data_IF_025832477679
#
_entry.id   IF_025832477679
#
_cell.length_a   1.000
_cell.length_b   1.000
_cell.length_c   1.000
_cell.angle_alpha   90.00
_cell.angle_beta   90.00
_cell.angle_gamma   90.00
#
_symmetry.space_group_name_H-M   'P 1'
#
loop_
_entity.id
_entity.type
_entity.pdbx_description
1 polymer ?
#
# COMPACT_ATOMS: atom_id res chain seq x y z
N UNK A 1 14.00 -3.78 -23.00
CA UNK A 1 12.41 -4.64 -23.33
C UNK A 1 12.42 -4.96 -24.57
N UNK A 2 12.65 -4.17 -25.87
CA UNK A 2 12.63 -5.11 -27.29
C UNK A 2 13.32 -6.34 -27.46
N UNK A 3 14.42 -6.30 -26.95
CA UNK A 3 15.34 -7.35 -26.68
C UNK A 3 14.78 -8.75 -25.99
N UNK A 4 13.61 -8.67 -25.60
CA UNK A 4 12.81 -9.77 -24.72
C UNK A 4 12.06 -9.65 -25.57
N UNK A 5 11.48 -10.96 -26.28
CA UNK A 5 10.11 -11.06 -26.99
C UNK A 5 8.75 -11.35 -26.40
N UNK A 6 8.16 -10.87 -25.77
CA UNK A 6 7.24 -11.19 -25.08
C UNK A 6 5.87 -11.26 -26.80
N UNK A 7 5.03 -12.75 -25.89
CA UNK A 7 3.60 -13.25 -26.68
C UNK A 7 2.51 -12.12 -25.86
N UNK A 8 2.96 -11.93 -24.96
CA UNK A 8 1.03 -10.95 -24.70
C UNK A 8 1.90 -9.66 -23.55
N UNK A 9 1.26 -8.60 -23.47
CA UNK A 9 1.61 -7.18 -22.56
C UNK A 9 0.62 -7.11 -22.01
N UNK A 10 0.03 -7.21 -21.07
CA UNK A 10 -1.08 -6.74 -20.28
C UNK A 10 -0.59 -4.93 -19.28
N UNK A 11 -1.48 -3.93 -20.23
CA UNK A 11 -1.55 -3.38 -19.06
C UNK A 11 -2.63 -2.62 -18.38
N UNK A 12 -2.29 -3.03 -16.99
CA UNK A 12 -3.51 -2.44 -15.98
C UNK A 12 -3.27 -1.11 -15.77
N UNK A 13 -2.64 -0.52 -15.89
CA UNK A 13 -2.04 0.74 -15.39
C UNK A 13 -2.96 2.09 -16.23
N UNK A 14 -3.19 1.40 -17.65
CA UNK A 14 -4.00 2.36 -18.72
C UNK A 14 -3.74 3.93 -18.75
N UNK A 15 -2.24 4.25 -18.34
CA UNK A 15 -2.01 5.36 -18.40
C UNK A 15 -1.06 5.88 -19.68
N UNK A 16 -0.83 7.35 -20.51
CA UNK A 16 0.70 7.31 -21.47
C UNK A 16 1.69 6.73 -20.99
N UNK A 17 2.04 6.80 -19.85
CA UNK A 17 3.52 6.19 -19.83
C UNK A 17 3.67 4.90 -19.54
N UNK A 18 2.84 3.87 -19.67
CA UNK A 18 2.39 2.75 -19.23
C UNK A 18 2.36 2.22 -21.24
N UNK A 19 1.58 3.20 -21.53
CA UNK A 19 1.15 2.49 -23.03
C UNK A 19 2.64 2.38 -24.30
N UNK A 20 3.25 3.75 -23.83
CA UNK A 20 4.44 3.59 -24.19
C UNK A 20 5.80 2.77 -23.89
N UNK A 21 5.67 2.28 -22.64
CA UNK A 21 6.28 1.01 -22.18
C UNK A 21 5.55 -0.20 -23.16
N UNK A 22 4.07 -0.66 -23.41
CA UNK A 22 3.94 -1.32 -23.80
C UNK A 22 4.21 -1.37 -25.20
N UNK A 23 4.19 0.06 -25.56
CA UNK A 23 4.43 -0.07 -27.26
C UNK A 23 5.96 -0.65 -27.29
N UNK A 24 6.88 0.50 -26.46
CA UNK A 24 8.24 -0.45 -26.86
C UNK A 24 9.08 -1.57 -26.66
N UNK A 25 7.75 -2.53 -25.64
CA UNK A 25 7.97 -4.06 -26.28
C UNK A 25 8.28 -4.63 -27.67
N UNK A 26 7.44 -3.78 -28.14
CA UNK A 26 7.37 -4.72 -29.59
C UNK A 26 6.07 -5.56 -29.89
N UNK A 27 5.74 -6.42 -28.70
CA UNK A 27 5.03 -7.59 -29.10
C UNK A 27 3.52 -6.87 -29.15
N UNK A 28 2.80 -7.44 -29.92
CA UNK A 28 2.04 -6.98 -31.04
C UNK A 28 0.43 -7.26 -30.22
N UNK A 29 0.82 -8.39 -29.60
CA UNK A 29 -0.33 -8.42 -28.17
C UNK A 29 -0.56 -8.05 -27.35
N UNK A 30 -1.26 -6.52 -27.07
CA UNK A 30 -1.46 -5.62 -25.80
C UNK A 30 -2.57 -5.51 -25.49
N UNK A 31 -3.32 -5.74 -24.51
CA UNK A 31 -4.29 -5.48 -24.11
C UNK A 31 -4.01 -4.76 -22.34
N UNK A 32 -5.09 -4.33 -22.14
CA UNK A 32 -5.41 -3.61 -20.79
C UNK A 32 -6.36 -3.10 -20.39
N UNK A 33 -7.33 -3.04 -19.33
CA UNK A 33 -8.23 -3.08 -18.55
C UNK A 33 -8.80 -1.66 -19.41
N UNK A 34 -10.52 -1.36 -19.14
CA UNK A 34 -11.30 -0.84 -20.46
C UNK A 34 -11.02 0.63 -20.29
N UNK A 35 -10.87 1.03 -18.85
CA UNK A 35 -10.72 2.55 -18.27
C UNK A 35 -8.96 2.97 -18.85
N UNK A 36 -9.45 3.00 -20.15
CA UNK A 36 -7.67 4.04 -20.23
C UNK A 36 -8.20 5.26 -20.56
N UNK A 37 -6.87 5.87 -20.04
CA UNK A 37 -6.30 7.67 -20.56
C UNK A 37 -6.07 7.71 -20.58
N UNK A 38 -5.35 9.35 -21.28
CA UNK A 38 -4.36 9.94 -21.78
C UNK A 38 -3.97 8.75 -22.79
N UNK A 39 -4.60 8.57 -24.23
CA UNK A 39 -4.50 7.78 -25.70
C UNK A 39 -4.10 6.42 -25.45
N UNK A 40 -3.65 6.10 -24.41
CA UNK A 40 -3.51 4.29 -23.88
C UNK A 40 -4.34 3.43 -24.95
N UNK A 41 -5.30 3.86 -24.89
CA UNK A 41 -6.39 2.62 -25.84
C UNK A 41 -5.89 2.76 -27.48
N UNK A 42 -4.68 3.79 -27.62
CA UNK A 42 -4.16 3.77 -29.58
C UNK A 42 -3.40 2.55 -29.21
N UNK A 43 -2.72 2.46 -28.10
CA UNK A 43 -1.08 1.07 -27.68
C UNK A 43 -2.48 -0.04 -27.84
N UNK A 44 -2.90 0.18 -26.78
CA UNK A 44 -3.23 -1.17 -26.13
C UNK A 44 -5.01 -1.29 -26.24
N UNK A 45 -5.40 -2.62 -26.67
CA UNK A 45 -7.05 -2.98 -27.17
C UNK A 45 -7.88 -3.29 -25.50
N UNK A 46 -8.66 -2.32 -25.60
CA UNK A 46 -9.30 -2.23 -24.45
C UNK A 46 -10.40 -3.56 -23.57
N UNK A 47 -9.96 -4.46 -23.08
CA UNK A 47 -10.77 -5.43 -22.22
C UNK A 47 -12.06 -4.80 -21.45
N UNK A 48 -13.06 -5.45 -21.25
CA UNK A 48 -14.20 -4.63 -20.74
C UNK A 48 -14.95 -5.97 -20.86
N UNK A 49 -15.00 -6.32 -19.22
CA UNK A 49 -15.88 -7.76 -18.80
C UNK A 49 -17.39 -7.01 -18.37
N UNK A 50 -17.93 -8.04 -17.45
CA UNK A 50 -19.65 -8.21 -17.13
C UNK A 50 -19.54 -7.17 -15.68
N UNK A 51 -17.83 -7.50 -15.36
CA UNK A 51 -18.13 -6.46 -13.63
C UNK A 51 -17.56 -5.29 -13.50
N UNK A 52 -17.93 -4.34 -15.14
CA UNK A 52 -17.19 -2.90 -14.76
C UNK A 52 -17.56 -1.78 -14.21
N UNK A 53 -18.85 -1.85 -13.60
CA UNK A 53 -19.45 -1.36 -12.74
C UNK A 53 -19.41 -1.83 -11.26
N UNK A 54 -18.52 -2.80 -10.96
CA UNK A 54 -18.02 -3.36 -9.44
C UNK A 54 -16.90 -2.73 -8.89
N UNK A 55 -16.56 -3.74 -7.62
CA UNK A 55 -15.21 -2.79 -7.27
C UNK A 55 -14.10 -3.19 -8.42
N UNK A 56 -12.68 -2.39 -8.15
CA UNK A 56 -11.44 -2.73 -9.17
C UNK A 56 -10.79 -3.59 -9.26
N UNK A 57 -11.17 -4.50 -8.13
CA UNK A 57 -10.73 -5.67 -7.83
C UNK A 57 -11.10 -6.56 -9.38
N UNK A 58 -12.51 -6.78 -8.87
CA UNK A 58 -13.71 -7.44 -9.53
C UNK A 58 -13.12 -7.15 -11.53
N UNK A 59 -13.31 -5.97 -11.67
CA UNK A 59 -13.30 -5.38 -12.62
C UNK A 59 -11.46 -5.32 -13.14
N UNK A 60 -10.45 -5.60 -12.67
CA UNK A 60 -8.98 -6.00 -13.33
C UNK A 60 -9.21 -7.65 -13.00
N UNK A 61 -9.79 -8.54 -12.59
CA UNK A 61 -10.19 -10.10 -12.65
C UNK A 61 -10.58 -10.31 -14.22
N UNK A 62 -11.63 -8.98 -14.85
CA UNK A 62 -12.05 -9.04 -15.95
C UNK A 62 -11.22 -9.56 -17.34
N UNK A 63 -10.09 -8.43 -17.08
CA UNK A 63 -8.60 -9.17 -18.12
C UNK A 63 -8.25 -10.95 -17.65
N UNK A 64 -8.39 -10.76 -16.56
CA UNK A 64 -7.72 -12.71 -16.46
C UNK A 64 -9.01 -13.56 -16.87
N UNK A 65 -10.24 -13.44 -17.08
CA UNK A 65 -11.08 -13.88 -17.29
C UNK A 65 -10.92 -13.79 -18.68
N UNK A 66 -11.28 -12.76 -19.41
CA UNK A 66 -10.73 -12.45 -20.58
C UNK A 66 -9.62 -13.75 -21.46
N UNK A 67 -8.55 -13.66 -20.86
CA UNK A 67 -7.25 -14.88 -21.07
C UNK A 67 -7.85 -16.32 -20.46
N UNK A 68 -8.74 -16.92 -19.91
CA UNK A 68 -9.18 -17.92 -19.83
C UNK A 68 -8.52 -18.32 -18.38
N UNK A 69 -8.55 -17.90 -17.64
CA UNK A 69 -7.71 -17.96 -16.14
C UNK A 69 -9.33 -18.14 -14.99
N UNK A 70 -9.79 -18.66 -14.69
CA UNK A 70 -10.38 -19.09 -13.30
C UNK A 70 -10.49 -17.95 -12.06
N UNK A 71 -11.11 -17.07 -12.04
CA UNK A 71 -11.31 -15.93 -11.08
C UNK A 71 -12.69 -16.35 -10.00
N UNK A 72 -12.71 -16.86 -9.36
CA UNK A 72 -13.82 -17.62 -8.88
C UNK A 72 -13.68 -16.63 -7.56
N UNK A 73 -12.33 -16.83 -6.99
CA UNK A 73 -12.07 -16.60 -5.45
C UNK A 73 -10.69 -15.59 -5.61
N UNK A 74 -11.24 -14.24 -5.03
CA UNK A 74 -10.54 -13.18 -4.69
C UNK A 74 -9.08 -13.72 -3.40
N UNK A 75 -8.19 -13.78 -4.02
CA UNK A 75 -7.29 -14.24 -3.08
C UNK A 75 -5.80 -13.83 -3.03
N UNK A 76 -6.04 -12.44 -1.52
CA UNK A 76 -4.62 -11.79 -1.56
C UNK A 76 -3.34 -12.86 -0.92
N UNK A 77 -2.80 -13.47 -1.66
CA UNK A 77 -1.30 -13.79 -0.80
C UNK A 77 -0.48 -12.86 -0.33
N UNK A 78 -0.44 -13.27 0.98
CA UNK A 78 0.91 -12.45 1.92
C UNK A 78 2.09 -13.20 2.05
N UNK A 79 3.03 -13.17 1.93
CA UNK A 79 4.56 -14.51 2.30
C UNK A 79 4.06 -14.89 3.58
N UNK A 80 4.62 -15.55 3.89
CA UNK A 80 4.94 -16.02 5.62
C UNK A 80 5.86 -15.35 6.57
N UNK A 81 5.63 -14.58 7.18
CA UNK A 81 5.66 -13.15 8.20
C UNK A 81 5.66 -13.83 9.91
N UNK A 82 6.00 -15.22 9.72
CA UNK A 82 6.45 -15.43 11.40
C UNK A 82 7.91 -14.86 12.05
N UNK A 83 8.50 -14.70 10.79
CA UNK A 83 9.60 -14.70 11.81
C UNK A 83 9.86 -12.72 11.90
N UNK A 84 8.78 -12.17 11.36
CA UNK A 84 8.85 -10.83 11.39
C UNK A 84 7.74 -10.60 12.30
N UNK A 85 6.68 -11.15 12.40
CA UNK A 85 5.83 -11.14 13.73
C UNK A 85 6.68 -11.69 15.29
N UNK A 86 7.39 -12.14 14.99
CA UNK A 86 7.91 -12.53 16.22
C UNK A 86 9.07 -11.19 16.70
N UNK A 87 9.66 -10.85 15.68
CA UNK A 87 10.60 -9.58 15.75
C UNK A 87 9.93 -8.30 16.16
N UNK A 88 8.79 -8.20 15.78
CA UNK A 88 8.16 -6.81 16.05
C UNK A 88 7.40 -7.17 17.98
N UNK A 89 6.43 -8.24 17.85
CA UNK A 89 6.82 -8.48 19.53
C UNK A 89 7.75 -8.58 20.46
N UNK A 90 8.89 -8.91 19.88
CA UNK A 90 9.85 -8.49 20.95
C UNK A 90 10.42 -6.81 20.98
N UNK A 91 9.88 -6.37 19.76
CA UNK A 91 9.92 -4.65 19.88
C UNK A 91 8.96 -4.39 20.46
N UNK A 92 7.61 -4.31 20.53
CA UNK A 92 6.75 -4.12 21.56
C UNK A 92 7.00 -4.75 23.08
N UNK A 93 7.43 -5.60 23.58
CA UNK A 93 7.99 -6.29 24.41
C UNK A 93 9.33 -5.43 25.04
N UNK A 94 9.69 -5.07 24.42
CA UNK A 94 11.53 -4.10 24.85
C UNK A 94 10.70 -2.62 24.76
N UNK A 95 9.48 -2.56 24.27
CA UNK A 95 9.17 -1.18 25.08
C UNK A 95 7.76 -1.47 25.84
N UNK A 96 7.35 -2.29 26.97
CA UNK A 96 6.48 -2.42 27.82
C UNK A 96 5.13 -1.94 27.38
N UNK A 97 4.66 -2.32 25.65
CA UNK A 97 3.87 -2.92 25.67
C UNK A 97 2.81 -3.59 26.30
N UNK A 98 1.76 -2.88 27.01
CA UNK A 98 0.63 -3.70 27.20
C UNK A 98 -1.51 -3.55 26.92
N UNK A 99 -1.48 -4.63 26.80
CA UNK A 99 -2.75 -4.38 26.30
C UNK A 99 -3.33 -4.11 24.83
N UNK A 100 -4.24 -3.68 24.37
CA UNK A 100 -4.46 -3.04 23.31
C UNK A 100 -3.97 -2.50 22.76
N UNK A 101 -3.35 -2.29 21.66
CA UNK A 101 -3.08 -1.31 20.82
C UNK A 101 -3.49 -1.05 19.35
N UNK A 102 -3.54 0.75 19.19
CA UNK A 102 -3.59 1.23 17.13
C UNK A 102 -2.35 1.77 16.61
N UNK A 103 -2.27 1.40 15.70
CA UNK A 103 -1.11 1.27 15.09
C UNK A 103 -1.43 2.64 14.11
N UNK A 104 -0.68 3.84 14.53
CA UNK A 104 -0.75 4.75 13.35
C UNK A 104 0.63 5.32 12.50
N UNK A 105 -0.09 5.36 11.37
CA UNK A 105 1.11 5.68 10.06
C UNK A 105 1.37 7.16 9.97
N UNK A 106 1.45 7.98 10.31
CA UNK A 106 1.56 9.60 10.05
C UNK A 106 2.12 10.01 8.65
N UNK A 107 3.09 8.82 8.08
CA UNK A 107 3.83 9.30 6.97
C UNK A 107 2.67 9.16 5.68
N UNK A 108 3.08 10.16 4.59
CA UNK A 108 2.83 9.90 3.22
C UNK A 108 3.60 10.97 2.45
N UNK A 109 3.34 9.93 0.83
CA UNK A 109 4.59 10.67 -0.33
C UNK A 109 4.46 12.00 -0.14
N UNK A 110 2.96 12.52 0.18
CA UNK A 110 2.87 13.67 -0.68
C UNK A 110 2.26 14.30 0.37
N UNK A 111 2.87 16.01 0.39
CA UNK A 111 2.44 16.78 1.66
C UNK A 111 1.03 17.25 2.30
N UNK A 112 0.75 17.18 0.81
CA UNK A 112 -1.07 17.70 0.96
C UNK A 112 -1.75 16.57 1.31
N UNK A 113 -1.49 15.14 1.51
CA UNK A 113 -2.27 14.24 1.92
C UNK A 113 -1.47 13.74 3.38
N UNK A 114 -0.42 14.85 4.12
CA UNK A 114 0.01 14.72 5.20
C UNK A 114 -1.11 15.24 6.77
N UNK A 115 -1.10 14.76 7.49
CA UNK A 115 -1.63 15.49 8.71
C UNK A 115 -0.77 16.51 9.30
N UNK A 116 -1.28 17.10 10.08
CA UNK A 116 -0.15 17.85 10.78
C UNK A 116 0.49 17.13 12.29
N UNK A 117 1.20 16.85 12.55
CA UNK A 117 1.79 16.79 13.69
C UNK A 117 0.87 17.06 15.20
N UNK A 118 0.29 18.17 15.25
CA UNK A 118 -0.26 18.76 16.26
C UNK A 118 -1.70 18.27 16.41
N UNK A 119 -2.08 17.61 15.33
CA UNK A 119 -3.41 16.65 15.13
C UNK A 119 -3.25 15.27 15.69
N UNK A 120 -2.32 14.82 15.09
CA UNK A 120 -1.66 13.78 15.80
C UNK A 120 -1.28 12.94 16.88
N UNK A 121 -0.77 14.37 17.75
CA UNK A 121 -0.67 13.93 19.26
C UNK A 121 -1.47 14.54 19.71
N UNK A 122 -2.86 15.19 19.17
CA UNK A 122 -3.95 15.32 20.21
C UNK A 122 -5.17 14.00 19.80
N UNK A 123 -4.73 13.34 18.65
CA UNK A 123 -5.95 12.13 18.80
C UNK A 123 -5.02 11.10 19.25
N UNK A 124 -3.50 10.98 19.18
CA UNK A 124 -2.86 10.04 19.96
C UNK A 124 -3.37 10.14 21.51
N UNK A 125 -3.39 11.45 22.22
CA UNK A 125 -3.66 11.92 23.75
C UNK A 125 -5.02 11.02 23.84
N UNK A 126 -5.87 11.20 23.10
CA UNK A 126 -7.42 10.71 23.36
C UNK A 126 -7.52 9.18 22.88
N UNK A 127 -6.82 8.78 21.80
CA UNK A 127 -6.53 7.33 22.20
C UNK A 127 -6.19 6.73 23.49
N UNK A 128 -5.08 7.12 23.98
CA UNK A 128 -4.70 6.95 25.21
C UNK A 128 -5.48 7.28 26.60
N UNK A 129 -5.98 8.54 26.43
CA UNK A 129 -7.40 8.86 27.52
C UNK A 129 -8.65 7.39 27.20
N UNK A 130 -8.55 7.04 26.11
CA UNK A 130 -9.34 5.72 26.16
C UNK A 130 -8.47 4.26 26.94
N UNK A 131 -7.79 4.49 26.98
CA UNK A 131 -7.20 3.46 27.69
C UNK A 131 -6.58 2.43 26.65
N UNK A 132 -6.28 2.57 25.24
CA UNK A 132 -5.38 2.00 24.90
C UNK A 132 -3.86 2.35 24.39
N UNK A 133 -2.91 1.55 24.28
CA UNK A 133 -1.39 1.96 23.46
C UNK A 133 -1.50 2.64 22.12
N UNK A 134 -0.71 3.37 21.51
CA UNK A 134 -0.08 3.60 20.73
C UNK A 134 0.97 3.61 19.84
N UNK A 135 1.53 2.83 18.75
CA UNK A 135 2.76 2.36 18.34
C UNK A 135 2.31 3.16 16.55
N UNK A 136 3.46 4.41 16.81
CA UNK A 136 3.86 4.89 15.40
C UNK A 136 5.06 4.39 14.75
N UNK A 137 4.43 3.83 13.22
CA UNK A 137 5.01 2.90 12.83
C UNK A 137 5.49 3.71 11.21
N UNK A 138 6.44 3.89 10.47
CA UNK A 138 6.20 4.55 9.23
C UNK A 138 8.18 3.93 8.55
N UNK A 139 7.92 4.60 7.59
CA UNK A 139 9.36 4.74 6.84
C UNK A 139 11.00 5.57 7.57
N UNK A 140 11.82 5.52 7.12
CA UNK A 140 13.23 6.31 8.06
C UNK A 140 12.58 7.86 7.49
N UNK A 141 12.20 8.05 6.41
CA UNK A 141 11.40 9.44 5.99
C UNK A 141 10.56 9.91 7.30
N UNK A 142 10.08 9.48 7.74
CA UNK A 142 9.30 9.97 8.60
C UNK A 142 9.96 9.61 10.35
N UNK A 143 10.80 9.40 10.41
CA UNK A 143 11.75 9.65 11.39
C UNK A 143 11.08 11.07 12.56
N UNK A 144 12.05 12.28 11.97
CA UNK A 144 11.47 13.44 12.29
C UNK A 144 10.24 14.00 12.81
N UNK A 145 9.46 13.49 11.81
CA UNK A 145 7.39 13.38 12.10
C UNK A 145 6.90 13.04 13.11
N UNK A 146 7.52 11.77 13.42
CA UNK A 146 7.23 10.75 14.41
C UNK A 146 7.72 11.59 15.74
N UNK A 147 9.10 11.78 16.00
CA UNK A 147 9.69 12.51 16.75
C UNK A 147 9.31 13.90 17.19
N UNK A 148 8.40 14.71 16.44
CA UNK A 148 8.00 15.71 16.68
C UNK A 148 6.53 15.52 17.07
N UNK A 149 5.83 14.14 16.41
CA UNK A 149 4.15 14.09 16.89
C UNK A 149 4.50 13.53 18.56
N UNK A 150 5.63 12.42 19.00
CA UNK A 150 5.84 12.08 20.91
C UNK A 150 6.25 13.35 21.56
N UNK A 151 6.96 14.37 20.65
CA UNK A 151 7.22 15.48 21.76
C UNK A 151 5.51 16.22 22.50
N UNK A 152 5.04 16.22 21.17
CA UNK A 152 3.55 17.08 21.12
C UNK A 152 2.73 16.38 21.93
N UNK A 153 2.56 15.28 22.04
CA UNK A 153 1.94 14.01 22.99
C UNK A 153 2.35 14.12 24.60
N UNK A 154 3.45 14.65 24.88
CA UNK A 154 4.11 14.82 26.22
C UNK A 154 4.81 13.31 26.86
N UNK A 155 5.21 12.87 25.51
CA UNK A 155 5.70 11.20 25.69
C UNK A 155 5.39 10.42 26.89
N UNK A 156 4.06 9.97 26.65
CA UNK A 156 3.62 8.90 27.83
C UNK A 156 3.97 7.49 27.60
N UNK A 157 4.03 6.79 28.11
CA UNK A 157 4.38 5.40 28.25
C UNK A 157 4.12 4.37 27.02
N UNK A 158 2.40 4.88 27.24
CA UNK A 158 1.76 3.83 25.78
C UNK A 158 2.09 4.77 24.42
N UNK A 159 2.83 5.46 24.52
CA UNK A 159 3.07 5.88 23.11
C UNK A 159 4.59 5.62 22.57
N UNK A 160 4.83 3.83 21.63
CA UNK A 160 5.67 3.50 21.31
C UNK A 160 6.24 4.22 19.65
N UNK A 161 7.24 4.54 19.54
CA UNK A 161 8.00 5.26 17.75
C UNK A 161 8.95 4.09 17.94
N UNK A 162 8.52 3.15 17.08
CA UNK A 162 8.76 2.55 16.14
C UNK A 162 9.03 2.93 14.30
N UNK A 163 8.98 4.29 14.07
CA UNK A 163 9.55 5.00 13.01
C UNK A 163 10.63 4.88 12.86
N UNK A 164 11.12 3.72 11.42
CA UNK A 164 12.52 3.96 10.68
C UNK A 164 13.12 2.66 11.61
N UNK A 165 12.78 1.84 12.35
CA UNK A 165 12.49 0.63 13.27
C UNK A 165 12.25 -0.86 12.50
N UNK A 166 10.98 -0.70 11.77
CA UNK A 166 10.61 -1.55 10.77
C UNK A 166 11.13 -1.97 9.51
N UNK A 167 11.12 -3.35 9.22
CA UNK A 167 10.85 -3.08 7.81
C UNK A 167 10.09 -2.98 7.13
N UNK A 168 9.57 -3.34 5.81
CA UNK A 168 8.44 -3.18 5.30
C UNK A 168 7.46 -4.52 5.88
N UNK A 169 8.19 -5.82 5.46
CA UNK A 169 7.47 -6.49 6.09
C UNK A 169 6.92 -7.29 7.50
N UNK A 170 7.69 -6.44 8.03
CA UNK A 170 7.21 -6.26 9.68
C UNK A 170 5.95 -5.02 9.56
N UNK A 171 5.62 -4.18 8.86
CA UNK A 171 4.72 -3.62 8.63
C UNK A 171 3.56 -4.11 8.03
N UNK A 172 3.41 -5.30 7.69
CA UNK A 172 2.33 -6.21 6.77
C UNK A 172 1.78 -6.95 8.30
#
# INVERSE_FOLDING_TARGET
>A
LHSKKFDLVIDMQGLFKSAVLAAISGCSDRIGYCEMRESSGLVSKAICGSHSNDHVIERYLDVARYLGASAEQIVFPLPDLSKETVSVQEKLQKNELQGEYIVVVPGARWKTKEWPAEHYASLIKMIIADGCSVVLAGGPDDIAKGEKITELAGKPMQLINLIGQTSLRELA
#
